data_IF_633539916785
#
_entry.id   IF_633539916785
#
_cell.length_a   1.000
_cell.length_b   1.000
_cell.length_c   1.000
_cell.angle_alpha   90.00
_cell.angle_beta   90.00
_cell.angle_gamma   90.00
#
_symmetry.space_group_name_H-M   'P 1'
#
loop_
_entity.id
_entity.type
_entity.pdbx_description
1 polymer ?
#
# COMPACT_ATOMS: atom_id res chain seq x y z
N UNK A 1 -21.43 -0.40 -12.62
CA UNK A 1 -21.14 1.19 -11.54
C UNK A 1 -21.02 1.91 -12.73
N UNK A 2 -21.51 3.21 -12.28
CA UNK A 2 -21.87 4.48 -13.04
C UNK A 2 -20.36 4.77 -13.08
N UNK A 3 -20.09 5.36 -14.55
CA UNK A 3 -18.54 6.30 -14.70
C UNK A 3 -19.03 7.85 -14.22
N UNK A 4 -17.99 7.93 -13.19
CA UNK A 4 -18.05 9.43 -12.02
C UNK A 4 -17.54 10.10 -13.92
N UNK A 5 -18.19 10.71 -14.38
CA UNK A 5 -17.83 11.94 -15.48
C UNK A 5 -17.36 13.04 -14.35
N UNK A 6 -16.10 13.15 -14.63
CA UNK A 6 -15.45 14.24 -13.80
C UNK A 6 -15.68 15.37 -15.00
N UNK A 7 -16.20 16.60 -14.90
CA UNK A 7 -15.97 17.81 -15.74
C UNK A 7 -15.03 17.56 -16.59
N UNK A 8 -15.03 17.78 -17.47
CA UNK A 8 -13.10 18.10 -18.45
C UNK A 8 -12.90 19.77 -17.93
N UNK A 9 -11.47 19.82 -17.62
CA UNK A 9 -11.01 20.82 -17.18
C UNK A 9 -9.82 20.48 -17.24
N UNK A 10 -8.48 21.51 -17.28
CA UNK A 10 -7.40 21.93 -17.26
C UNK A 10 -7.02 21.22 -16.04
N UNK A 11 -8.10 21.85 -14.96
CA UNK A 11 -7.57 22.07 -13.75
C UNK A 11 -7.74 20.11 -13.19
N UNK A 12 -8.84 19.38 -13.68
CA UNK A 12 -9.15 17.98 -13.12
C UNK A 12 -8.19 17.22 -14.14
N UNK A 13 -8.18 17.37 -15.05
CA UNK A 13 -6.86 16.45 -15.65
C UNK A 13 -5.32 16.89 -15.23
N UNK A 14 -5.20 18.03 -14.41
CA UNK A 14 -4.16 17.79 -13.16
C UNK A 14 -3.85 16.83 -12.24
N UNK A 15 -5.23 17.21 -11.90
CA UNK A 15 -5.60 15.74 -10.48
C UNK A 15 -5.59 14.69 -10.88
N UNK A 16 -6.66 14.49 -12.08
CA UNK A 16 -6.06 13.06 -12.55
C UNK A 16 -5.10 12.43 -12.94
N UNK A 17 -3.57 13.43 -13.41
CA UNK A 17 -2.30 13.47 -13.93
C UNK A 17 -1.87 12.95 -12.63
N UNK A 18 -1.85 13.84 -11.65
CA UNK A 18 -1.41 13.46 -9.70
C UNK A 18 -1.46 12.49 -8.95
N UNK A 19 -3.43 12.14 -9.16
CA UNK A 19 -3.14 10.78 -9.29
C UNK A 19 -2.86 9.48 -9.22
N UNK A 20 -2.53 9.87 -10.75
CA UNK A 20 -2.19 8.33 -11.81
C UNK A 20 -0.81 8.26 -11.16
N UNK A 21 0.04 9.48 -11.17
CA UNK A 21 1.57 9.53 -10.46
C UNK A 21 1.41 8.99 -9.06
N UNK A 22 0.35 9.22 -8.36
CA UNK A 22 0.38 8.68 -7.06
C UNK A 22 -0.01 7.65 -6.81
N UNK A 23 -0.54 6.73 -7.64
CA UNK A 23 -0.86 5.46 -7.68
C UNK A 23 -0.04 4.32 -7.95
N UNK A 24 0.78 4.86 -9.35
CA UNK A 24 1.81 4.12 -9.52
C UNK A 24 2.90 3.63 -8.69
N UNK A 25 3.40 4.98 -7.95
CA UNK A 25 4.25 5.13 -7.06
C UNK A 25 3.60 4.22 -6.00
N UNK A 26 2.53 4.51 -5.43
CA UNK A 26 1.59 3.52 -4.11
C UNK A 26 2.09 1.78 -4.60
N UNK A 27 1.78 1.83 -5.56
CA UNK A 27 1.81 0.53 -6.36
C UNK A 27 3.20 -0.52 -6.51
N UNK A 28 4.44 0.70 -6.75
CA UNK A 28 5.87 0.17 -6.71
C UNK A 28 6.12 -0.29 -5.12
N UNK A 29 5.97 0.95 -4.05
CA UNK A 29 6.24 0.60 -2.56
C UNK A 29 4.98 -0.38 -1.84
N UNK A 30 3.82 -1.22 -2.24
CA UNK A 30 3.20 -1.44 -1.78
C UNK A 30 3.77 -3.46 -2.04
N UNK A 31 4.21 -2.80 -3.52
CA UNK A 31 4.83 -4.53 -4.42
C UNK A 31 6.31 -4.86 -3.77
N UNK A 32 6.77 -3.75 -3.55
CA UNK A 32 8.31 -3.85 -2.37
C UNK A 32 8.01 -4.28 -1.37
N UNK A 33 7.06 -4.09 -0.85
CA UNK A 33 6.40 -4.21 1.04
C UNK A 33 6.05 -5.97 1.00
N UNK A 34 5.35 -6.15 -0.01
CA UNK A 34 4.71 -7.62 -0.51
C UNK A 34 6.01 -8.62 -0.40
N UNK A 35 7.00 -8.23 -0.95
CA UNK A 35 8.19 -8.83 -1.74
C UNK A 35 9.09 -9.31 -0.17
N UNK A 36 9.30 -7.76 0.55
CA UNK A 36 9.87 -7.89 1.66
C UNK A 36 8.42 -8.87 2.48
N UNK A 37 7.98 -9.17 2.60
CA UNK A 37 6.79 -9.80 3.29
C UNK A 37 7.20 -11.24 3.12
N UNK A 38 7.53 -11.28 1.77
CA UNK A 38 7.18 -12.90 1.07
C UNK A 38 8.64 -13.20 1.59
N UNK A 39 9.47 -12.89 1.72
CA UNK A 39 10.86 -13.58 1.99
C UNK A 39 10.44 -13.27 3.44
N UNK A 40 10.20 -13.02 4.31
CA UNK A 40 9.68 -13.22 6.33
C UNK A 40 9.39 -14.45 5.76
N UNK A 41 8.12 -14.47 5.19
CA UNK A 41 7.12 -15.40 5.01
C UNK A 41 8.06 -17.15 5.13
N UNK A 42 8.43 -17.26 3.87
CA UNK A 42 9.48 -18.24 3.45
C UNK A 42 10.55 -18.62 4.68
N UNK A 43 11.01 -17.69 5.01
CA UNK A 43 12.21 -17.74 6.61
C UNK A 43 11.29 -18.54 7.59
N UNK A 44 9.95 -17.76 8.09
CA UNK A 44 9.10 -18.58 9.28
C UNK A 44 8.91 -19.71 8.80
N UNK A 45 8.17 -20.38 7.73
CA UNK A 45 7.56 -21.56 6.71
C UNK A 45 9.24 -22.39 7.29
N UNK A 46 10.40 -22.35 6.68
CA UNK A 46 11.71 -22.96 6.84
C UNK A 46 11.78 -23.29 7.99
N UNK A 47 11.47 -22.56 9.27
CA UNK A 47 11.32 -22.17 10.72
C UNK A 47 10.49 -23.04 11.59
N UNK A 48 9.23 -23.08 10.91
CA UNK A 48 8.21 -24.22 11.23
C UNK A 48 8.28 -25.59 10.73
N UNK A 49 8.98 -25.86 9.85
CA UNK A 49 9.26 -26.89 9.42
C UNK A 49 9.96 -27.30 9.83
N UNK A 50 11.59 -26.77 9.63
CA UNK A 50 12.58 -27.07 10.60
C UNK A 50 12.08 -27.35 12.64
N UNK A 51 11.25 -26.84 12.95
CA UNK A 51 10.77 -26.86 14.38
C UNK A 51 9.45 -28.12 14.12
N UNK A 52 9.01 -27.98 13.36
CA UNK A 52 7.55 -29.83 13.16
C UNK A 52 8.50 -31.21 12.61
N UNK A 53 9.09 -30.49 11.94
CA UNK A 53 9.96 -31.99 11.39
C UNK A 53 11.23 -32.07 12.12
N UNK A 54 12.04 -31.17 13.20
CA UNK A 54 12.40 -31.88 14.33
C UNK A 54 11.51 -33.03 14.87
N UNK A 55 12.20 -34.01 14.96
CA UNK A 55 11.74 -35.30 15.72
C UNK A 55 11.98 -35.32 17.24
N UNK A 56 13.10 -33.97 17.57
CA UNK A 56 13.11 -33.50 18.60
C UNK A 56 11.97 -32.96 19.53
N UNK A 57 11.10 -32.28 18.96
CA UNK A 57 9.44 -31.93 19.77
C UNK A 57 8.97 -33.14 20.31
N UNK A 58 8.04 -33.83 18.99
CA UNK A 58 8.07 -34.92 19.42
C UNK A 58 8.23 -36.04 20.34
N UNK A 59 9.81 -35.98 20.12
CA UNK A 59 10.57 -36.85 21.00
C UNK A 59 10.55 -36.11 22.59
N UNK A 60 11.20 -34.89 22.90
CA UNK A 60 10.82 -34.06 24.00
C UNK A 60 9.53 -34.33 24.56
N UNK A 61 8.17 -34.39 23.90
CA UNK A 61 6.86 -34.64 24.48
C UNK A 61 6.92 -36.23 24.76
N UNK A 62 7.81 -37.17 23.85
CA UNK A 62 7.38 -38.81 23.94
C UNK A 62 8.48 -38.92 25.26
N UNK A 63 9.71 -38.45 25.80
CA UNK A 63 10.32 -38.62 26.40
C UNK A 63 9.97 -37.82 28.40
N UNK A 64 9.14 -36.76 27.94
CA UNK A 64 8.43 -36.01 28.98
C UNK A 64 6.99 -37.27 29.58
N UNK A 65 6.77 -37.66 29.26
CA UNK A 65 5.72 -38.39 28.99
C UNK A 65 6.06 -39.95 29.56
N UNK A 66 7.02 -40.39 28.39
CA UNK A 66 7.77 -41.44 29.45
C UNK A 66 7.98 -40.95 30.88
N UNK A 67 8.88 -39.96 30.96
CA UNK A 67 9.23 -39.29 32.61
C UNK A 67 8.21 -39.16 33.35
N UNK A 68 6.50 -38.72 33.09
CA UNK A 68 5.80 -39.10 33.69
C UNK A 68 5.17 -40.24 34.06
N UNK A 69 5.50 -41.36 33.51
CA UNK A 69 5.21 -42.76 33.40
C UNK A 69 6.17 -42.79 34.69
N UNK A 70 7.14 -42.69 34.56
CA UNK A 70 8.21 -43.50 35.89
C UNK A 70 7.91 -42.37 37.05
N UNK A 71 7.69 -41.14 37.04
CA UNK A 71 7.01 -40.37 37.95
C UNK A 71 5.69 -41.01 38.53
N UNK A 72 4.76 -41.16 37.88
CA UNK A 72 3.50 -42.03 38.44
C UNK A 72 3.99 -43.59 38.80
N UNK A 73 4.69 -43.74 38.72
CA UNK A 73 4.94 -45.47 39.48
C UNK A 73 5.67 -45.25 40.47
N UNK A 74 6.94 -44.48 40.64
CA UNK A 74 7.34 -44.21 41.54
C UNK A 74 6.63 -43.40 42.80
N UNK A 75 5.95 -42.47 42.33
CA UNK A 75 5.16 -41.56 43.11
C UNK A 75 3.54 -42.02 43.84
N UNK A 76 3.49 -43.23 43.49
CA UNK A 76 2.03 -44.45 43.74
C UNK A 76 0.74 -43.67 43.38
N UNK A 77 -0.29 -44.15 43.88
CA UNK A 77 -1.71 -43.95 43.26
C UNK A 77 -2.05 -42.37 43.83
N UNK A 78 -1.47 -41.90 44.93
CA UNK A 78 -1.48 -40.32 45.60
C UNK A 78 -1.32 -39.26 44.99
N UNK A 79 -0.13 -39.57 44.20
CA UNK A 79 0.27 -38.44 43.46
C UNK A 79 -0.94 -37.05 42.49
N UNK A 80 -1.20 -37.33 42.14
CA UNK A 80 -2.41 -37.24 41.19
C UNK A 80 -3.12 -36.19 41.83
N UNK A 81 -3.50 -37.10 43.56
CA UNK A 81 -4.50 -36.30 44.36
C UNK A 81 -4.03 -34.80 45.23
N UNK A 82 -3.04 -35.29 45.76
CA UNK A 82 -1.92 -34.16 45.67
C UNK A 82 -1.44 -33.08 45.52
N UNK A 83 -1.26 -33.11 44.60
CA UNK A 83 -0.98 -32.38 43.21
C UNK A 83 -2.08 -31.59 42.85
N UNK A 84 -3.21 -32.03 42.44
CA UNK A 84 -4.57 -30.92 42.13
C UNK A 84 -5.01 -30.40 43.28
N UNK A 85 -4.74 -30.76 44.55
CA UNK A 85 -5.31 -30.11 45.71
C UNK A 85 -4.25 -28.77 45.71
N UNK A 86 -3.21 -29.05 45.37
CA UNK A 86 -2.01 -27.50 45.42
C UNK A 86 -1.98 -27.13 44.27
N UNK A 87 -2.84 -27.11 43.25
CA UNK A 87 -2.49 -25.79 41.82
C UNK A 87 -3.73 -24.91 42.17
N UNK A 88 -2.65 -23.86 43.10
CA UNK A 88 -4.36 -22.70 43.24
C UNK A 88 -3.66 -21.67 42.21
N UNK A 89 -2.48 -21.36 42.00
CA UNK A 89 -2.05 -20.49 41.34
C UNK A 89 -0.92 -21.10 39.74
N UNK A 90 -1.36 -20.93 38.95
CA UNK A 90 0.32 -21.32 37.87
C UNK A 90 1.72 -20.59 38.24
N UNK A 91 2.03 -21.64 37.67
CA UNK A 91 3.83 -21.31 37.78
C UNK A 91 4.50 -20.64 36.72
N UNK A 92 3.48 -20.91 35.38
CA UNK A 92 4.29 -20.88 33.86
C UNK A 92 3.26 -19.73 33.54
N UNK A 93 3.50 -18.44 33.35
CA UNK A 93 2.78 -17.66 32.67
C UNK A 93 2.95 -17.17 31.32
N UNK A 94 2.26 -17.27 30.48
CA UNK A 94 3.04 -16.71 28.47
C UNK A 94 2.39 -15.14 28.61
N UNK A 95 2.99 -14.49 28.13
CA UNK A 95 2.45 -12.96 27.82
C UNK A 95 2.59 -12.66 26.08
N UNK A 96 1.64 -11.79 25.77
CA UNK A 96 2.31 -11.85 24.67
C UNK A 96 3.07 -10.19 24.42
N UNK A 97 3.61 -10.60 23.60
CA UNK A 97 4.26 -9.04 23.21
C UNK A 97 4.23 -9.08 21.44
N UNK A 98 4.50 -7.92 21.17
CA UNK A 98 4.99 -7.38 20.10
C UNK A 98 6.10 -7.52 18.78
N UNK A 99 6.34 -7.99 17.82
CA UNK A 99 7.22 -7.68 16.96
C UNK A 99 6.85 -6.97 15.91
N UNK A 100 7.42 -6.16 15.08
CA UNK A 100 7.49 -4.98 14.20
C UNK A 100 8.32 -5.70 12.81
N UNK A 101 7.48 -6.45 11.80
CA UNK A 101 8.17 -7.03 10.39
C UNK A 101 7.79 -6.01 9.33
N UNK A 102 8.13 -4.98 8.78
CA UNK A 102 7.76 -4.20 7.73
C UNK A 102 6.73 -3.52 8.23
N UNK A 103 6.15 -3.04 9.16
CA UNK A 103 5.14 -2.01 9.12
C UNK A 103 3.57 -3.29 9.66
N UNK A 104 4.19 -4.23 10.22
CA UNK A 104 3.26 -5.61 10.55
C UNK A 104 3.33 -6.14 11.97
N UNK A 105 2.56 -5.89 13.10
CA UNK A 105 2.77 -6.46 14.13
C UNK A 105 2.06 -7.46 14.51
N UNK A 106 3.51 -8.52 14.63
CA UNK A 106 3.21 -10.01 14.46
C UNK A 106 3.30 -10.05 15.98
N UNK A 107 2.05 -10.78 16.51
CA UNK A 107 2.44 -11.80 17.78
C UNK A 107 3.21 -12.51 18.31
N UNK A 108 3.60 -12.24 19.44
CA UNK A 108 4.93 -13.43 19.46
C UNK A 108 4.91 -13.35 21.27
N UNK A 109 5.32 -14.85 21.72
CA UNK A 109 4.75 -15.25 22.96
C UNK A 109 6.32 -15.27 23.65
N UNK A 110 6.34 -14.89 25.07
CA UNK A 110 7.46 -15.19 26.01
C UNK A 110 6.50 -15.75 27.05
N UNK A 111 7.75 -16.49 27.69
CA UNK A 111 7.06 -17.53 28.88
C UNK A 111 8.19 -16.82 29.81
N UNK A 112 7.26 -16.55 31.36
CA UNK A 112 7.90 -16.13 32.41
C UNK A 112 7.18 -17.14 33.68
N UNK A 113 8.38 -17.52 34.11
CA UNK A 113 7.98 -18.30 35.12
C UNK A 113 8.17 -17.99 36.56
N UNK A 114 7.21 -17.68 37.61
CA UNK A 114 7.14 -17.37 38.53
C UNK A 114 8.04 -18.29 39.90
N UNK A 115 9.28 -17.40 40.35
CA UNK A 115 10.39 -18.19 41.18
C UNK A 115 9.40 -18.45 42.36
N UNK A 116 8.29 -17.60 42.80
CA UNK A 116 7.69 -17.65 44.13
C UNK A 116 6.96 -19.22 44.21
N UNK A 117 6.05 -19.86 43.02
CA UNK A 117 5.30 -20.68 43.04
C UNK A 117 5.66 -22.25 43.04
N UNK A 118 6.53 -22.89 44.22
CA UNK A 118 6.89 -23.74 44.37
C UNK A 118 5.99 -24.67 44.87
N UNK A 119 5.32 -25.84 44.03
CA UNK A 119 4.26 -26.33 43.99
C UNK A 119 4.73 -28.09 44.53
N UNK A 120 5.85 -28.36 44.28
CA UNK A 120 6.41 -29.43 44.25
C UNK A 120 7.58 -30.03 45.83
N UNK A 121 7.86 -28.99 46.05
CA UNK A 121 8.80 -28.79 47.50
C UNK A 121 8.64 -29.26 48.62
N UNK A 122 7.42 -30.08 49.07
CA UNK A 122 7.11 -30.67 49.98
C UNK A 122 6.76 -32.38 49.45
N UNK A 123 6.35 -32.57 48.04
CA UNK A 123 6.44 -33.64 47.38
C UNK A 123 7.37 -34.62 47.17
N UNK A 124 8.78 -33.62 47.28
CA UNK A 124 9.67 -34.26 47.14
C UNK A 124 10.34 -34.81 48.34
N UNK A 125 9.61 -35.15 49.13
CA UNK A 125 10.14 -35.86 50.30
C UNK A 125 9.99 -37.09 50.02
N UNK A 126 8.77 -37.66 49.94
CA UNK A 126 8.52 -38.87 49.71
C UNK A 126 9.33 -40.01 48.60
N UNK A 127 9.56 -40.82 48.78
CA UNK A 127 10.15 -42.01 47.84
C UNK A 127 9.75 -41.69 46.74
N UNK A 128 10.91 -41.00 45.65
CA UNK A 128 10.08 -40.79 44.23
C UNK A 128 10.79 -39.39 43.78
N UNK A 129 10.83 -38.90 44.50
CA UNK A 129 10.83 -37.09 45.15
C UNK A 129 11.68 -37.03 43.33
N UNK A 130 12.86 -37.21 43.29
CA UNK A 130 13.47 -36.82 42.07
C UNK A 130 13.25 -37.41 40.99
N UNK A 131 12.73 -38.40 40.88
CA UNK A 131 12.17 -38.82 39.55
C UNK A 131 10.57 -37.60 38.99
N UNK A 132 9.91 -37.09 39.90
CA UNK A 132 9.20 -36.53 39.74
C UNK A 132 9.64 -34.80 39.65
N UNK A 133 10.49 -34.72 40.20
CA UNK A 133 11.23 -33.39 39.28
C UNK A 133 12.29 -33.50 38.06
N UNK A 134 12.34 -34.14 37.71
CA UNK A 134 13.23 -34.75 36.41
C UNK A 134 12.17 -34.87 35.46
N UNK A 135 10.90 -35.63 35.84
CA UNK A 135 9.94 -35.56 35.18
C UNK A 135 9.65 -34.02 34.61
N UNK A 136 9.06 -32.85 36.14
CA UNK A 136 9.02 -31.42 35.70
C UNK A 136 9.50 -30.94 34.83
N UNK A 137 10.92 -31.36 35.02
CA UNK A 137 12.32 -30.50 34.14
C UNK A 137 12.07 -30.45 32.64
N UNK A 138 11.60 -31.46 32.44
CA UNK A 138 11.36 -32.56 30.65
C UNK A 138 9.82 -31.42 30.36
N UNK A 139 8.99 -31.59 31.43
CA UNK A 139 7.81 -30.88 30.29
C UNK A 139 7.96 -29.31 30.80
N UNK A 140 8.85 -28.55 31.78
CA UNK A 140 9.25 -27.47 31.41
C UNK A 140 10.18 -26.93 29.79
N UNK A 141 10.48 -27.92 29.41
CA UNK A 141 11.43 -27.93 28.55
C UNK A 141 10.68 -28.37 27.25
N UNK A 142 9.57 -29.04 27.74
CA UNK A 142 8.46 -29.13 26.55
C UNK A 142 7.97 -28.14 25.95
N UNK A 143 7.05 -27.61 27.05
CA UNK A 143 6.79 -26.41 27.40
C UNK A 143 7.00 -25.36 26.65
N UNK A 144 8.39 -24.79 26.63
CA UNK A 144 9.46 -24.14 26.01
C UNK A 144 9.04 -24.30 24.74
N UNK A 145 9.88 -25.21 24.01
CA UNK A 145 9.54 -25.34 22.75
C UNK A 145 7.86 -25.44 22.49
N UNK A 146 7.18 -26.02 23.20
CA UNK A 146 5.73 -25.51 22.19
C UNK A 146 5.32 -24.24 22.47
N UNK A 147 5.95 -23.31 23.54
CA UNK A 147 5.11 -22.13 23.16
C UNK A 147 6.14 -21.34 21.92
N UNK A 148 6.89 -21.31 21.94
CA UNK A 148 8.17 -20.75 20.82
C UNK A 148 7.36 -21.43 19.37
N UNK A 149 6.99 -22.73 19.48
CA UNK A 149 5.80 -22.85 18.03
C UNK A 149 4.85 -22.45 17.89
N UNK A 150 4.57 -22.15 19.04
CA UNK A 150 2.96 -21.33 18.90
C UNK A 150 2.74 -20.04 18.19
N UNK A 151 4.03 -19.32 18.62
CA UNK A 151 4.63 -18.18 18.07
C UNK A 151 4.57 -17.70 16.99
N UNK A 152 5.63 -19.14 16.64
CA UNK A 152 5.92 -19.05 15.04
C UNK A 152 4.60 -19.18 14.66
N UNK A 153 3.41 -20.12 14.99
CA UNK A 153 2.43 -20.27 14.51
C UNK A 153 1.64 -19.43 13.93
N UNK A 154 1.32 -18.70 15.17
CA UNK A 154 0.59 -17.30 14.99
C UNK A 154 0.75 -16.42 14.28
N UNK A 155 2.63 -15.98 14.84
CA UNK A 155 2.56 -14.63 13.58
C UNK A 155 2.86 -14.92 12.11
N UNK A 156 2.95 -16.31 11.76
CA UNK A 156 2.77 -17.08 10.05
C UNK A 156 1.41 -16.52 9.92
N UNK A 157 0.03 -16.79 10.54
CA UNK A 157 -1.03 -16.58 10.33
C UNK A 157 -1.39 -15.48 9.89
N UNK A 158 -1.00 -14.38 10.88
CA UNK A 158 -1.27 -12.98 10.95
C UNK A 158 -0.28 -12.41 9.88
N UNK A 159 0.84 -12.66 9.38
CA UNK A 159 1.64 -12.55 8.40
C UNK A 159 0.99 -13.30 6.79
N UNK A 160 0.33 -14.21 6.66
CA UNK A 160 -0.13 -14.83 5.74
C UNK A 160 -1.68 -13.51 5.72
N UNK A 161 -2.26 -13.76 6.29
CA UNK A 161 -3.37 -12.46 5.96
C UNK A 161 -3.20 -11.09 5.45
N UNK A 162 -1.96 -10.86 6.32
CA UNK A 162 -1.56 -9.20 5.35
C UNK A 162 -0.82 -9.52 4.15
N UNK A 163 0.01 -10.53 3.97
CA UNK A 163 0.66 -10.47 2.51
C UNK A 163 -1.20 -10.87 2.08
N UNK A 164 -1.94 -11.30 1.91
CA UNK A 164 -3.02 -12.16 1.16
C UNK A 164 -4.01 -10.68 0.88
N UNK A 165 -4.00 -9.53 1.99
CA UNK A 165 -4.52 -8.58 1.40
C UNK A 165 -3.79 -7.28 1.11
N UNK A 166 -2.61 -7.17 0.55
CA UNK A 166 -1.16 -6.57 0.29
C UNK A 166 -1.66 -6.91 -0.82
N UNK A 167 -1.50 -8.24 -1.56
CA UNK A 167 -2.09 -8.82 -2.75
C UNK A 167 -2.51 -8.56 -3.25
N UNK A 168 -3.86 -8.47 -2.84
CA UNK A 168 -5.26 -7.74 -3.33
C UNK A 168 -5.16 -6.38 -3.80
N UNK A 169 -4.39 -5.75 -2.86
CA UNK A 169 -4.32 -4.40 -2.72
C UNK A 169 -3.63 -3.71 -4.51
N UNK A 170 -2.35 -4.91 -4.48
CA UNK A 170 -1.54 -4.46 -5.23
C UNK A 170 -2.26 -4.81 -6.93
N UNK A 171 -2.93 -6.01 -7.01
CA UNK A 171 -3.56 -6.21 -8.20
C UNK A 171 -5.13 -5.08 -8.38
N UNK A 172 -5.85 -4.62 -7.56
CA UNK A 172 -6.80 -3.67 -7.32
C UNK A 172 -5.89 -2.49 -8.53
N UNK A 173 -4.79 -2.34 -7.70
CA UNK A 173 -4.27 -0.66 -8.15
C UNK A 173 -3.93 -1.43 -9.99
N UNK A 174 -3.38 -2.34 -10.38
CA UNK A 174 -2.85 -2.68 -11.46
C UNK A 174 -4.19 -2.76 -12.56
N UNK A 175 -5.16 -3.63 -12.22
CA UNK A 175 -6.05 -4.05 -13.10
C UNK A 175 -7.40 -3.17 -12.55
N UNK A 176 -7.49 -2.11 -12.19
CA UNK A 176 -8.97 -1.42 -11.99
C UNK A 176 -8.52 -0.10 -11.37
N UNK A 177 -7.49 0.61 -10.63
CA UNK A 177 -7.34 1.58 -10.53
C UNK A 177 -6.80 2.31 -12.04
N UNK A 178 -5.40 2.16 -11.93
CA UNK A 178 -4.36 2.75 -13.28
C UNK A 178 -5.29 2.53 -14.31
N UNK A 179 -6.29 1.40 -14.96
CA UNK A 179 -6.75 1.85 -16.18
C UNK A 179 -8.28 2.43 -15.86
N UNK A 180 -8.61 2.57 -15.21
CA UNK A 180 -9.56 3.84 -15.12
C UNK A 180 -9.03 5.28 -14.60
N UNK A 181 -8.20 5.43 -14.70
CA UNK A 181 -7.30 6.70 -14.15
C UNK A 181 -6.80 7.03 -15.71
N UNK A 182 -6.68 5.66 -16.64
CA UNK A 182 -5.93 6.11 -17.74
C UNK A 182 -7.03 6.20 -19.03
N UNK A 183 -8.36 5.67 -18.49
CA UNK A 183 -9.75 6.11 -19.36
C UNK A 183 -10.37 7.51 -19.13
N UNK A 184 -10.30 8.08 -17.84
CA UNK A 184 -10.00 9.25 -17.52
C UNK A 184 -9.49 10.22 -17.70
N UNK A 185 -7.91 10.05 -18.04
CA UNK A 185 -6.92 10.94 -18.76
C UNK A 185 -7.22 10.66 -20.44
N UNK A 186 -7.67 9.96 -21.04
CA UNK A 186 -7.60 9.75 -22.18
C UNK A 186 -8.85 10.91 -22.66
N UNK A 187 -9.91 10.76 -21.67
CA UNK A 187 -11.38 11.23 -21.93
C UNK A 187 -11.06 12.52 -21.66
N UNK A 188 -10.53 13.31 -20.76
CA UNK A 188 -10.87 14.32 -20.51
C UNK A 188 -9.89 15.41 -21.34
N UNK A 189 -8.46 14.64 -21.45
CA UNK A 189 -8.05 14.96 -22.96
C UNK A 189 -8.79 15.42 -24.19
N UNK A 190 -8.85 14.47 -24.57
CA UNK A 190 -9.85 14.45 -25.78
C UNK A 190 -11.12 15.70 -25.92
N UNK A 191 -11.35 15.67 -25.24
CA UNK A 191 -12.82 16.90 -24.58
C UNK A 191 -12.05 18.06 -24.83
N UNK A 192 -10.45 18.79 -24.10
CA UNK A 192 -10.37 19.77 -24.00
C UNK A 192 -9.76 19.86 -25.45
N UNK A 193 -8.82 18.83 -26.37
CA UNK A 193 -8.37 19.00 -27.43
C UNK A 193 -9.89 19.83 -28.42
N UNK A 194 -11.16 18.85 -28.31
CA UNK A 194 -12.12 19.33 -29.01
C UNK A 194 -13.12 20.60 -29.10
N UNK A 195 -12.96 21.13 -27.54
CA UNK A 195 -13.20 22.40 -26.92
C UNK A 195 -12.09 23.72 -27.46
N UNK A 196 -11.06 23.21 -27.94
CA UNK A 196 -9.60 24.27 -28.30
C UNK A 196 -10.23 24.11 -29.52
N UNK A 197 -10.12 23.21 -30.53
CA UNK A 197 -10.66 23.20 -31.84
C UNK A 197 -11.90 23.85 -32.08
N UNK A 198 -12.70 23.79 -31.36
CA UNK A 198 -14.04 24.34 -31.34
C UNK A 198 -13.91 25.85 -31.53
N UNK A 199 -13.30 26.80 -30.32
CA UNK A 199 -12.92 27.84 -30.08
C UNK A 199 -11.80 28.25 -31.11
N UNK A 200 -11.01 27.52 -31.43
CA UNK A 200 -9.96 27.98 -32.65
C UNK A 200 -11.03 28.27 -34.20
N UNK A 201 -11.64 27.17 -34.36
CA UNK A 201 -12.38 27.75 -35.44
C UNK A 201 -13.17 28.96 -35.19
N UNK A 202 -13.68 29.25 -34.54
CA UNK A 202 -14.66 30.36 -34.05
C UNK A 202 -13.77 31.82 -33.72
N UNK A 203 -12.54 31.39 -33.58
CA UNK A 203 -11.60 32.51 -33.58
C UNK A 203 -10.79 32.99 -35.05
N UNK A 204 -10.81 31.58 -36.05
CA UNK A 204 -10.49 31.99 -37.59
C UNK A 204 -11.95 32.82 -37.77
N UNK A 205 -12.87 32.27 -38.03
CA UNK A 205 -14.14 32.65 -38.16
C UNK A 205 -14.03 34.23 -38.43
N UNK A 206 -13.88 34.51 -36.90
CA UNK A 206 -13.66 36.07 -36.69
C UNK A 206 -13.14 37.02 -37.60
N UNK A 207 -11.63 36.52 -37.62
CA UNK A 207 -10.45 36.86 -38.30
C UNK A 207 -10.68 36.70 -39.86
N UNK A 208 -11.71 35.78 -40.29
CA UNK A 208 -12.14 35.89 -41.91
C UNK A 208 -13.25 36.80 -41.94
N UNK A 209 -14.29 37.12 -41.17
CA UNK A 209 -15.21 38.44 -41.31
C UNK A 209 -14.23 39.60 -40.84
N UNK A 210 -13.60 39.95 -40.13
CA UNK A 210 -12.64 41.25 -39.86
C UNK A 210 -11.78 41.26 -40.86
N UNK A 211 -11.37 40.49 -41.64
CA UNK A 211 -10.42 40.84 -43.15
C UNK A 211 -11.21 41.12 -43.96
N UNK A 212 -12.14 40.40 -44.06
CA UNK A 212 -13.28 40.89 -45.44
C UNK A 212 -14.26 42.38 -44.79
N UNK A 213 -14.21 42.97 -44.06
CA UNK A 213 -14.68 43.66 -43.57
C UNK A 213 -13.68 45.27 -43.54
N UNK A 214 -12.50 45.12 -43.65
CA UNK A 214 -11.63 45.84 -43.40
C UNK A 214 -11.21 46.00 -45.27
N UNK A 215 -11.40 44.79 -45.82
CA UNK A 215 -11.07 44.83 -47.21
C UNK A 215 -12.27 45.53 -48.37
N UNK A 216 -13.35 45.59 -47.49
CA UNK A 216 -14.45 45.94 -47.93
C UNK A 216 -14.86 47.89 -47.66
N UNK A 217 -13.71 48.04 -45.80
CA UNK A 217 -13.85 49.38 -45.92
C UNK A 217 -12.68 50.40 -46.80
N UNK A 218 -11.34 49.02 -47.19
CA UNK A 218 -10.22 49.86 -48.12
C UNK A 218 -11.29 50.01 -49.59
N UNK A 219 -11.75 49.56 -49.76
CA UNK A 219 -12.34 49.16 -51.49
C UNK A 219 -13.15 50.75 -51.08
N UNK A 220 -14.62 50.95 -50.45
CA UNK A 220 -15.47 52.11 -50.28
C UNK A 220 -14.07 53.44 -49.89
N UNK A 221 -13.13 53.09 -49.59
CA UNK A 221 -11.95 54.54 -49.47
C UNK A 221 -11.33 54.64 -50.69
N UNK A 222 -10.95 53.76 -51.54
CA UNK A 222 -10.32 53.79 -52.42
C UNK A 222 -11.64 54.42 -53.66
N UNK A 223 -12.78 53.74 -53.95
CA UNK A 223 -14.18 54.36 -54.74
C UNK A 223 -14.27 55.63 -53.92
N UNK A 224 -14.30 55.94 -53.08
CA UNK A 224 -14.80 57.23 -52.66
C UNK A 224 -13.29 58.40 -53.13
N UNK A 225 -12.04 57.71 -52.63
CA UNK A 225 -10.72 58.75 -53.44
C UNK A 225 -11.13 58.84 -54.92
N UNK A 226 -11.79 57.76 -55.56
CA UNK A 226 -11.63 57.80 -57.17
C UNK A 226 -12.85 58.97 -57.31
N UNK A 227 -13.84 58.96 -56.76
CA UNK A 227 -14.88 59.68 -56.57
C UNK A 227 -14.69 61.10 -56.62
N UNK A 228 -13.55 61.69 -55.23
CA UNK A 228 -13.07 62.70 -55.28
C UNK A 228 -12.12 63.12 -56.28
N UNK A 229 -11.47 62.33 -56.79
CA UNK A 229 -10.53 62.68 -58.04
C UNK A 229 -11.57 62.78 -59.60
N UNK A 230 -12.39 62.14 -59.28
CA UNK A 230 -13.78 62.18 -60.75
C UNK A 230 -14.28 63.83 -60.42
N UNK A 231 -14.58 64.67 -59.37
CA UNK A 231 -15.05 65.82 -58.84
C UNK A 231 -13.96 66.71 -59.57
N UNK A 232 -12.27 66.38 -59.13
CA UNK A 232 -11.60 67.26 -59.56
C UNK A 232 -10.79 66.97 -60.93
N UNK A 233 -12.02 67.49 -62.24
CA UNK A 233 -11.63 67.88 -63.34
C UNK A 233 -10.55 68.82 -63.82
N UNK A 234 -9.74 68.64 -64.36
CA UNK A 234 -8.43 69.24 -64.52
C UNK A 234 -8.49 70.88 -64.89
N UNK A 235 -7.62 71.54 -63.60
CA UNK A 235 -7.53 73.03 -64.22
C UNK A 235 -5.95 73.44 -64.71
N UNK A 236 -5.60 73.69 -66.04
CA UNK A 236 -4.67 73.86 -66.56
C UNK A 236 -4.75 75.17 -67.50
N UNK A 237 -4.31 76.63 -66.94
CA UNK A 237 -4.13 77.69 -68.09
C UNK A 237 -3.13 78.80 -67.35
N UNK A 238 -1.86 78.61 -67.51
CA UNK A 238 -1.11 79.94 -66.98
C UNK A 238 -0.15 79.55 -66.01
N UNK A 239 1.06 79.06 -66.09
CA UNK A 239 1.91 79.93 -67.38
C UNK A 239 2.68 80.98 -67.77
N UNK A 240 4.05 80.70 -67.30
CA UNK A 240 4.62 82.02 -67.45
C UNK A 240 4.46 83.15 -66.40
N UNK A 241 5.48 84.36 -65.42
CA UNK A 241 7.40 83.81 -65.80
C UNK A 241 7.62 84.48 -64.04
N UNK A 242 8.99 84.44 -63.88
CA UNK A 242 10.25 84.10 -64.08
C UNK A 242 11.17 83.61 -63.17
N UNK A 243 12.38 83.34 -63.75
CA UNK A 243 13.17 82.56 -62.74
C UNK A 243 13.75 83.57 -61.40
N UNK A 244 14.28 83.02 -60.49
CA UNK A 244 16.12 82.97 -60.02
C UNK A 244 16.57 82.19 -59.13
N UNK A 245 17.69 81.48 -59.33
CA UNK A 245 18.81 80.41 -58.61
C UNK A 245 18.83 80.62 -57.54
N UNK A 246 19.36 79.88 -56.52
CA UNK A 246 20.68 79.80 -55.54
C UNK A 246 20.21 80.76 -54.17
N UNK A 247 20.30 79.12 -53.38
CA UNK A 247 21.36 79.17 -52.39
C UNK A 247 21.08 77.71 -52.14
#
# INVERSE_FOLDING_TARGET
MSETQVAPSRMTLQIAKQKKKGAAQGYQLLKKKSDALSARFRGMLKEIVKARTKLSIGDNINEAHFSLAKASWAGGSDLRGQLMQRIKRPAVFVTAAYDNVAGVRLPVFQITTDPTVDILKNINLSAGGHVILAARDKYQEALAELVKLASLQTAFFTLDAEIKMTNRRVNALNNVVLPKLDRSITYITKELDEMEREEFFRLKKIQEKKKVAREAEQQAMEEAAKAIEAEAGPSSILADDEDDLLF
#
